data_IF_797830334090
#
_entry.id   IF_797830334090
#
_cell.length_a   1.000
_cell.length_b   1.000
_cell.length_c   1.000
_cell.angle_alpha   90.00
_cell.angle_beta   90.00
_cell.angle_gamma   90.00
#
_symmetry.space_group_name_H-M   'P 1'
#
loop_
_entity.id
_entity.type
_entity.pdbx_description
1 polymer ?
#
# COMPACT_ATOMS: atom_id res chain seq x y z
N UNK A 1 5.82 -36.66 34.86
CA UNK A 1 6.70 -36.44 33.92
C UNK A 1 5.66 -35.83 33.06
N UNK A 2 6.14 -34.36 32.62
CA UNK A 2 7.30 -33.82 32.64
C UNK A 2 7.47 -32.55 33.22
N UNK A 3 7.96 -31.91 34.19
CA UNK A 3 8.33 -30.55 34.63
C UNK A 3 9.42 -29.52 34.17
N UNK A 4 10.12 -30.67 33.12
CA UNK A 4 11.50 -30.43 32.38
C UNK A 4 11.48 -29.68 30.95
N UNK A 5 10.33 -29.66 31.08
CA UNK A 5 9.87 -28.82 29.12
C UNK A 5 9.58 -27.90 28.78
N UNK A 6 9.09 -27.45 30.17
CA UNK A 6 8.93 -25.83 30.15
C UNK A 6 9.68 -24.79 30.20
N UNK A 7 10.91 -25.24 31.09
CA UNK A 7 12.17 -24.39 31.67
C UNK A 7 12.89 -24.10 30.15
N UNK A 8 13.00 -25.58 29.35
CA UNK A 8 13.92 -25.66 28.00
C UNK A 8 13.21 -24.59 26.89
N UNK A 9 11.98 -24.04 26.89
CA UNK A 9 11.23 -23.60 26.10
C UNK A 9 11.56 -22.21 26.41
N UNK A 10 11.74 -21.94 28.07
CA UNK A 10 12.15 -20.73 28.51
C UNK A 10 13.79 -19.55 28.11
N UNK A 11 14.07 -20.76 27.52
CA UNK A 11 15.75 -20.31 27.70
C UNK A 11 16.10 -20.25 26.05
N UNK A 12 14.98 -20.92 25.22
CA UNK A 12 15.56 -20.89 23.74
C UNK A 12 14.80 -19.64 23.35
N UNK A 13 14.18 -18.51 23.67
CA UNK A 13 13.66 -17.24 23.04
C UNK A 13 14.58 -16.07 23.66
N UNK A 14 15.75 -15.40 23.05
CA UNK A 14 15.92 -14.01 23.60
C UNK A 14 15.16 -13.41 22.42
N UNK A 15 14.71 -12.50 23.17
CA UNK A 15 13.87 -11.17 22.29
C UNK A 15 13.31 -11.26 21.41
N UNK A 16 11.47 -11.36 22.11
CA UNK A 16 10.64 -10.65 21.28
C UNK A 16 9.31 -10.58 22.34
N UNK A 17 9.43 -9.41 22.69
CA UNK A 17 8.58 -8.84 23.87
C UNK A 17 7.05 -9.35 23.52
N UNK A 18 6.19 -10.14 22.84
CA UNK A 18 5.27 -10.12 22.21
C UNK A 18 3.99 -10.14 22.98
N UNK A 19 4.06 -10.35 24.65
CA UNK A 19 3.44 -10.11 25.68
C UNK A 19 3.52 -8.50 26.21
N UNK A 20 4.22 -7.74 26.30
CA UNK A 20 4.25 -6.72 26.51
C UNK A 20 3.33 -6.24 25.37
N UNK A 21 3.92 -6.67 24.01
CA UNK A 21 2.94 -5.74 22.61
C UNK A 21 1.27 -6.26 22.79
N UNK A 22 1.05 -7.52 23.19
CA UNK A 22 -0.69 -7.32 23.68
C UNK A 22 -1.13 -6.95 24.60
N UNK A 23 -0.35 -6.54 26.09
CA UNK A 23 -1.20 -6.15 27.03
C UNK A 23 -1.25 -4.20 26.63
N UNK A 24 -0.48 -4.11 25.71
CA UNK A 24 -0.25 -2.53 25.42
C UNK A 24 -1.51 -2.29 24.22
N UNK A 25 -1.96 -3.19 23.44
CA UNK A 25 -2.63 -3.31 22.35
C UNK A 25 -4.62 -3.32 23.00
N UNK A 26 -4.33 -3.94 24.35
CA UNK A 26 -5.38 -4.35 25.02
C UNK A 26 -6.24 -2.89 25.66
N UNK A 27 -5.11 -2.29 26.41
CA UNK A 27 -4.90 -0.77 27.01
C UNK A 27 -5.52 0.04 26.00
N UNK A 28 -5.15 -0.02 24.85
CA UNK A 28 -5.56 1.31 23.74
C UNK A 28 -6.58 1.21 23.16
N UNK A 29 -7.45 -0.39 23.21
CA UNK A 29 -8.72 -0.34 22.75
C UNK A 29 -9.83 -0.04 23.53
N UNK A 30 -9.35 -0.32 25.24
CA UNK A 30 -10.43 0.24 26.08
C UNK A 30 -10.30 1.91 26.29
N UNK A 31 -9.82 2.40 25.20
CA UNK A 31 -9.40 3.74 25.44
C UNK A 31 -10.29 4.92 24.50
N UNK A 32 -11.20 4.39 23.93
CA UNK A 32 -11.97 5.07 22.99
C UNK A 32 -13.70 5.05 23.33
N UNK A 33 -14.24 5.60 23.69
CA UNK A 33 -15.30 6.05 24.02
C UNK A 33 -16.70 5.47 22.83
N UNK A 34 -16.36 4.31 22.25
CA UNK A 34 -17.66 3.76 22.04
C UNK A 34 -19.38 4.47 21.59
N UNK A 35 -19.55 4.91 20.66
CA UNK A 35 -21.09 5.36 21.43
C UNK A 35 -22.61 4.70 21.35
N UNK A 36 -22.94 4.72 22.68
CA UNK A 36 -24.07 3.87 22.56
C UNK A 36 -25.20 3.67 21.61
N UNK A 37 -25.20 2.69 20.72
CA UNK A 37 -26.41 1.89 19.74
C UNK A 37 -26.45 0.80 19.66
N UNK A 38 -27.42 -0.18 20.10
CA UNK A 38 -28.07 -1.25 19.20
C UNK A 38 -27.08 -2.44 18.44
N UNK A 39 -27.42 -3.48 19.28
CA UNK A 39 -26.67 -5.05 19.05
C UNK A 39 -25.72 -4.92 18.28
N UNK A 40 -24.78 -4.90 19.06
CA UNK A 40 -23.36 -5.86 17.95
C UNK A 40 -24.16 -7.11 17.79
N UNK A 41 -24.45 -7.63 16.39
CA UNK A 41 -24.70 -9.11 16.05
C UNK A 41 -23.39 -9.89 16.16
N UNK A 42 -23.78 -11.00 16.42
CA UNK A 42 -22.38 -12.24 17.15
C UNK A 42 -21.53 -12.40 15.41
N UNK A 43 -21.93 -12.03 14.26
CA UNK A 43 -21.08 -11.69 12.88
C UNK A 43 -20.33 -10.35 13.17
N UNK A 44 -20.42 -9.60 13.37
CA UNK A 44 -19.87 -8.18 13.55
C UNK A 44 -18.11 -8.69 14.85
N UNK A 45 -18.60 -9.67 15.62
CA UNK A 45 -17.49 -10.19 16.81
C UNK A 45 -16.57 -11.26 16.07
N UNK A 46 -17.44 -12.05 14.95
CA UNK A 46 -16.64 -13.45 14.25
C UNK A 46 -16.25 -12.37 13.35
N UNK A 47 -16.49 -11.91 12.45
CA UNK A 47 -15.55 -10.47 11.43
C UNK A 47 -14.00 -10.12 12.22
N UNK A 48 -14.64 -9.63 13.53
CA UNK A 48 -13.24 -9.04 14.04
C UNK A 48 -12.35 -9.91 14.57
N UNK A 49 -12.78 -11.25 15.04
CA UNK A 49 -12.22 -12.24 15.23
C UNK A 49 -11.15 -13.10 14.03
N UNK A 50 -11.80 -13.22 12.87
CA UNK A 50 -11.63 -13.78 11.97
C UNK A 50 -10.23 -12.64 10.79
N UNK A 51 -10.51 -11.46 11.44
CA UNK A 51 -9.92 -10.25 10.47
C UNK A 51 -8.31 -10.13 11.76
N UNK A 52 -8.44 -10.17 13.14
CA UNK A 52 -7.45 -10.69 13.98
C UNK A 52 -6.57 -11.61 13.42
N UNK A 53 -7.71 -13.16 13.53
CA UNK A 53 -6.84 -14.18 12.72
C UNK A 53 -5.97 -14.32 11.58
N UNK A 54 -6.51 -13.71 10.42
CA UNK A 54 -6.49 -13.26 9.39
C UNK A 54 -4.95 -12.35 9.51
N UNK A 55 -4.92 -11.06 10.26
CA UNK A 55 -3.78 -10.45 10.30
C UNK A 55 -2.53 -11.53 11.11
N UNK A 56 -2.92 -11.97 11.95
CA UNK A 56 -2.17 -13.01 12.75
C UNK A 56 -1.18 -13.95 11.87
N UNK A 57 -2.16 -14.47 11.23
CA UNK A 57 -1.69 -15.53 9.87
C UNK A 57 -0.85 -14.40 9.16
N UNK A 58 -0.68 -13.40 8.47
CA UNK A 58 -0.30 -12.38 7.82
C UNK A 58 1.12 -12.31 8.46
N UNK A 59 1.58 -11.97 9.43
CA UNK A 59 2.05 -11.42 10.38
C UNK A 59 3.24 -13.12 10.76
N UNK A 60 2.68 -14.22 11.06
CA UNK A 60 3.28 -15.10 11.03
C UNK A 60 3.99 -16.09 9.72
N UNK A 61 3.44 -15.26 8.56
CA UNK A 61 3.87 -15.39 7.20
C UNK A 61 4.68 -14.38 6.83
N UNK A 62 4.71 -13.40 7.43
CA UNK A 62 6.30 -12.45 7.06
C UNK A 62 7.08 -12.43 7.85
N UNK A 63 6.78 -13.35 8.61
CA UNK A 63 8.17 -14.09 9.64
C UNK A 63 8.61 -16.15 9.01
N UNK A 64 7.74 -16.54 8.39
CA UNK A 64 8.26 -17.33 7.50
C UNK A 64 8.53 -17.33 6.55
N UNK A 65 9.10 -16.66 5.60
CA UNK A 65 10.04 -16.34 4.17
C UNK A 65 11.09 -16.10 4.76
N UNK A 66 12.18 -16.70 5.23
CA UNK A 66 13.61 -16.97 5.22
C UNK A 66 14.05 -17.91 5.77
N UNK A 67 13.63 -19.14 4.90
CA UNK A 67 13.96 -20.29 4.68
C UNK A 67 14.17 -19.98 3.50
N UNK A 68 15.77 -19.20 3.51
CA UNK A 68 16.89 -19.32 2.38
C UNK A 68 16.34 -20.28 1.11
N UNK A 69 15.52 -19.91 0.13
CA UNK A 69 15.54 -20.04 -1.11
C UNK A 69 16.86 -19.72 -1.92
N UNK A 70 18.11 -21.18 -1.65
CA UNK A 70 19.53 -21.21 -2.44
C UNK A 70 19.78 -20.03 -2.54
N UNK A 71 20.48 -19.35 -1.72
CA UNK A 71 21.59 -19.02 -1.37
C UNK A 71 22.77 -20.06 -1.99
N UNK A 72 22.76 -20.81 -3.41
CA UNK A 72 23.84 -21.12 -4.22
C UNK A 72 25.33 -19.77 -3.86
N UNK A 73 25.08 -19.44 -2.56
CA UNK A 73 26.91 -19.24 -2.25
C UNK A 73 27.26 -20.32 -2.32
N UNK A 74 28.50 -20.50 -3.27
CA UNK A 74 29.27 -21.05 -3.47
C UNK A 74 29.94 -21.38 -2.26
N UNK A 75 29.41 -22.00 -0.84
CA UNK A 75 30.38 -22.86 0.34
C UNK A 75 31.46 -23.70 -0.73
N UNK A 76 32.36 -23.23 -0.36
CA UNK A 76 33.64 -24.16 -1.40
C UNK A 76 33.93 -25.09 -0.27
N UNK A 77 32.96 -25.80 0.30
CA UNK A 77 33.37 -27.06 1.66
C UNK A 77 32.62 -28.19 1.32
N UNK A 78 33.71 -29.53 0.69
CA UNK A 78 33.41 -30.27 1.19
C UNK A 78 32.60 -31.52 -0.01
N UNK A 79 32.87 -31.04 -1.44
CA UNK A 79 32.67 -32.17 -2.05
C UNK A 79 33.44 -32.05 -3.61
N UNK A 80 34.48 -33.14 -4.22
CA UNK A 80 34.79 -33.00 -5.63
C UNK A 80 33.36 -33.35 -6.11
N UNK A 81 32.72 -32.31 -6.98
CA UNK A 81 31.88 -32.81 -7.68
C UNK A 81 32.85 -33.42 -8.97
N UNK A 82 32.80 -34.28 -9.59
CA UNK A 82 33.32 -34.18 -10.49
C UNK A 82 33.62 -33.60 -11.42
N UNK A 83 35.06 -33.59 -11.94
CA UNK A 83 35.37 -32.21 -13.08
C UNK A 83 34.84 -32.11 -14.66
N UNK A 84 33.80 -33.46 -14.62
CA UNK A 84 32.97 -33.31 -15.78
C UNK A 84 31.40 -32.24 -15.52
N UNK A 85 31.34 -32.53 -14.05
CA UNK A 85 29.71 -31.71 -14.01
C UNK A 85 30.01 -29.98 -13.75
N UNK A 86 31.53 -29.62 -13.05
CA UNK A 86 32.20 -28.67 -13.30
C UNK A 86 31.98 -27.51 -14.99
N UNK A 87 32.98 -28.58 -15.55
CA UNK A 87 32.93 -28.18 -16.92
C UNK A 87 31.73 -28.25 -17.64
N UNK A 88 30.56 -29.26 -16.76
CA UNK A 88 28.95 -28.76 -17.49
C UNK A 88 28.33 -27.99 -17.03
N UNK A 89 28.57 -27.59 -15.91
CA UNK A 89 28.17 -25.76 -15.13
C UNK A 89 28.63 -24.36 -15.69
N UNK A 90 29.95 -24.46 -15.89
CA UNK A 90 30.26 -23.63 -16.58
C UNK A 90 30.06 -23.18 -18.24
N UNK A 91 29.93 -24.52 -18.64
CA UNK A 91 29.23 -24.30 -20.40
C UNK A 91 27.64 -24.06 -20.37
N UNK A 92 26.83 -23.79 -19.45
CA UNK A 92 25.44 -23.73 -19.56
C UNK A 92 25.62 -22.22 -18.62
N UNK A 93 26.28 -22.02 -17.86
CA UNK A 93 26.51 -20.56 -17.19
C UNK A 93 27.25 -19.80 -18.39
N UNK A 94 28.15 -20.13 -19.14
CA UNK A 94 28.12 -19.57 -20.12
C UNK A 94 27.26 -19.24 -21.30
N UNK A 95 26.67 -20.31 -21.62
CA UNK A 95 25.40 -19.80 -22.80
C UNK A 95 24.14 -18.72 -22.35
N UNK A 96 23.93 -18.83 -20.63
CA UNK A 96 22.98 -18.44 -20.38
C UNK A 96 23.65 -16.45 -19.93
N UNK A 97 24.85 -16.71 -20.23
CA UNK A 97 25.55 -15.46 -20.04
C UNK A 97 25.23 -14.78 -21.42
N UNK A 98 25.54 -15.43 -22.40
CA UNK A 98 25.70 -15.17 -24.00
C UNK A 98 23.88 -14.79 -24.02
N UNK A 99 23.45 -15.59 -24.13
CA UNK A 99 21.67 -15.24 -23.96
C UNK A 99 21.15 -13.74 -23.70
N UNK A 100 21.78 -13.33 -22.08
CA UNK A 100 21.29 -12.63 -21.13
C UNK A 100 21.88 -11.16 -21.98
N UNK A 101 23.08 -11.26 -22.29
CA UNK A 101 24.18 -10.68 -23.35
C UNK A 101 22.96 -10.05 -24.53
N UNK A 102 23.24 -10.64 -25.51
CA UNK A 102 22.31 -10.77 -26.61
C UNK A 102 20.94 -10.02 -26.53
N UNK A 103 20.12 -10.55 -25.60
CA UNK A 103 18.69 -9.86 -25.77
C UNK A 103 18.68 -8.88 -24.57
N UNK A 104 19.50 -8.75 -24.04
CA UNK A 104 19.52 -7.70 -22.96
C UNK A 104 18.19 -8.26 -21.30
N UNK A 105 18.66 -9.41 -20.94
CA UNK A 105 18.10 -9.89 -19.55
C UNK A 105 19.03 -9.63 -18.77
N UNK A 106 18.40 -9.71 -17.55
CA UNK A 106 19.16 -9.42 -16.34
C UNK A 106 18.94 -10.45 -15.71
N UNK A 107 20.21 -10.68 -15.21
CA UNK A 107 20.51 -12.29 -14.64
C UNK A 107 20.32 -11.89 -13.10
N UNK A 108 19.80 -12.78 -12.11
CA UNK A 108 19.77 -12.70 -10.40
C UNK A 108 20.49 -14.10 -9.98
N UNK A 109 21.66 -14.42 -10.25
CA UNK A 109 22.25 -15.42 -9.39
C UNK A 109 22.42 -15.77 -7.93
N UNK A 110 22.01 -14.29 -7.17
CA UNK A 110 21.84 -14.32 -5.35
C UNK A 110 20.32 -14.21 -5.24
N UNK A 111 19.11 -14.78 -6.21
CA UNK A 111 17.65 -14.41 -5.94
C UNK A 111 17.43 -13.50 -5.27
N UNK A 112 18.14 -12.24 -4.49
CA UNK A 112 17.32 -11.04 -4.00
C UNK A 112 16.77 -10.21 -4.79
N UNK A 113 15.86 -9.40 -3.93
CA UNK A 113 14.61 -8.63 -4.55
C UNK A 113 15.46 -7.42 -5.49
N UNK A 114 15.28 -7.35 -7.11
CA UNK A 114 15.74 -6.65 -7.85
C UNK A 114 14.41 -5.58 -8.01
N UNK A 115 15.24 -4.50 -8.21
CA UNK A 115 14.19 -3.19 -8.70
C UNK A 115 13.46 -3.73 -10.00
N UNK A 116 14.02 -4.49 -11.07
CA UNK A 116 13.64 -4.83 -12.02
C UNK A 116 12.11 -5.08 -12.56
N UNK A 117 11.41 -5.53 -11.58
CA UNK A 117 9.62 -5.26 -11.61
C UNK A 117 9.35 -4.25 -12.03
N UNK A 118 9.85 -3.20 -11.11
CA UNK A 118 9.56 -1.52 -10.86
C UNK A 118 9.76 -1.18 -12.49
N UNK A 119 11.00 -1.05 -12.67
CA UNK A 119 11.60 -0.69 -13.72
C UNK A 119 11.03 -1.32 -15.57
N UNK A 120 10.52 -2.61 -15.40
CA UNK A 120 9.74 -3.32 -16.96
C UNK A 120 8.23 -2.69 -16.65
N UNK A 121 7.70 -2.26 -15.72
CA UNK A 121 6.24 -1.20 -15.91
C UNK A 121 6.40 0.00 -16.55
N UNK A 122 5.52 -0.33 -17.22
CA UNK A 122 5.53 1.51 -18.29
C UNK A 122 4.83 2.18 -17.77
N UNK A 123 5.80 3.34 -17.85
CA UNK A 123 5.36 4.83 -17.06
C UNK A 123 3.74 4.96 -17.53
N UNK A 124 2.71 5.19 -16.75
CA UNK A 124 1.51 5.64 -16.91
C UNK A 124 0.99 6.93 -16.71
N UNK A 125 1.97 7.79 -16.39
CA UNK A 125 1.86 9.12 -15.74
C UNK A 125 0.83 9.96 -16.72
N UNK A 126 1.48 9.99 -18.01
CA UNK A 126 0.70 11.35 -19.21
C UNK A 126 -0.42 10.67 -19.34
N UNK A 127 -0.85 9.31 -19.43
CA UNK A 127 -1.91 8.77 -19.58
C UNK A 127 -3.21 9.03 -18.53
N UNK A 128 -2.58 8.87 -17.10
CA UNK A 128 -3.27 9.19 -15.78
C UNK A 128 -3.61 10.48 -16.16
N UNK A 129 -2.90 11.55 -16.59
CA UNK A 129 -2.65 13.23 -16.05
C UNK A 129 -3.37 13.30 -17.24
N UNK A 130 -3.68 13.69 -17.94
CA UNK A 130 -4.46 13.04 -19.52
C UNK A 130 -6.11 12.86 -19.51
N UNK A 131 -6.80 12.30 -18.06
CA UNK A 131 -7.71 11.65 -17.94
C UNK A 131 -9.03 12.44 -18.59
N UNK A 132 -8.90 13.82 -18.14
CA UNK A 132 -9.85 14.34 -18.66
C UNK A 132 -9.58 15.32 -19.95
N UNK A 133 -10.55 15.38 -20.99
CA UNK A 133 -9.90 16.18 -22.36
C UNK A 133 -10.03 17.60 -22.19
N UNK A 134 -9.27 18.49 -22.75
CA UNK A 134 -8.93 19.82 -22.40
C UNK A 134 -10.23 20.65 -23.36
N UNK A 135 -10.55 21.40 -22.54
CA UNK A 135 -11.82 22.17 -22.83
C UNK A 135 -11.61 23.21 -23.78
N UNK A 136 -11.61 22.97 -24.89
CA UNK A 136 -11.56 24.22 -26.31
C UNK A 136 -12.68 25.76 -25.75
N UNK A 137 -13.36 25.47 -25.60
CA UNK A 137 -14.41 27.07 -25.36
C UNK A 137 -13.66 27.42 -24.53
N UNK A 138 -12.34 27.65 -23.88
CA UNK A 138 -11.71 28.22 -22.94
C UNK A 138 -10.53 28.95 -23.66
N UNK A 139 -10.37 28.55 -24.98
CA UNK A 139 -9.31 29.35 -25.62
C UNK A 139 -10.12 30.34 -26.81
N UNK A 140 -11.24 30.06 -26.74
CA UNK A 140 -12.59 31.43 -27.95
C UNK A 140 -12.95 31.91 -27.30
N UNK A 141 -12.14 33.66 -26.87
CA UNK A 141 -12.79 34.49 -26.17
C UNK A 141 -14.44 34.98 -26.85
N UNK A 142 -14.70 34.65 -27.51
CA UNK A 142 -16.13 35.22 -28.33
C UNK A 142 -16.95 34.25 -26.90
N UNK A 143 -16.89 33.17 -27.04
CA UNK A 143 -17.34 31.76 -26.49
C UNK A 143 -17.01 32.63 -24.81
N UNK A 144 -16.19 32.75 -24.29
CA UNK A 144 -15.79 33.25 -22.72
C UNK A 144 -16.83 34.16 -22.07
N UNK A 145 -16.52 35.35 -23.19
CA UNK A 145 -17.70 36.86 -22.88
C UNK A 145 -18.53 37.12 -23.03
N UNK A 146 -19.33 35.67 -24.26
CA UNK A 146 -20.46 35.49 -23.89
C UNK A 146 -21.18 35.20 -23.18
N UNK A 147 -20.57 33.70 -22.67
CA UNK A 147 -21.32 33.18 -21.15
C UNK A 147 -21.22 34.07 -20.14
N UNK A 148 -19.57 34.72 -19.96
CA UNK A 148 -19.42 35.91 -18.93
C UNK A 148 -20.68 37.39 -19.16
N UNK A 149 -20.94 37.38 -19.82
CA UNK A 149 -21.84 38.58 -20.30
C UNK A 149 -23.73 38.19 -19.84
N UNK A 150 -23.77 36.71 -19.99
CA UNK A 150 -25.02 35.86 -20.03
C UNK A 150 -25.07 35.79 -17.94
N UNK A 151 -23.99 35.07 -17.27
CA UNK A 151 -23.91 35.03 -16.03
C UNK A 151 -24.02 36.56 -15.06
N UNK A 152 -23.95 37.39 -15.73
CA UNK A 152 -23.71 38.65 -15.43
C UNK A 152 -24.80 39.25 -15.40
N UNK A 153 -25.93 39.22 -16.47
CA UNK A 153 -27.25 39.55 -16.66
C UNK A 153 -27.88 39.01 -15.78
N UNK A 154 -27.58 37.53 -15.80
CA UNK A 154 -28.63 36.46 -14.84
C UNK A 154 -28.59 36.86 -13.42
N UNK A 155 -27.25 37.49 -13.15
CA UNK A 155 -27.19 37.85 -11.28
C UNK A 155 -27.27 39.14 -11.10
N UNK A 156 -27.81 39.91 -12.27
CA UNK A 156 -28.51 41.51 -12.34
C UNK A 156 -29.87 41.35 -11.63
N UNK A 157 -30.43 40.44 -12.65
CA UNK A 157 -31.71 39.75 -12.85
C UNK A 157 -32.32 39.52 -11.65
N UNK A 158 -31.46 38.81 -10.81
CA UNK A 158 -31.62 38.56 -9.43
C UNK A 158 -31.24 38.99 -8.43
N UNK A 159 -30.22 40.65 -8.56
CA UNK A 159 -30.43 41.21 -7.52
C UNK A 159 -31.49 42.04 -7.87
N UNK A 160 -31.97 43.15 -9.00
CA UNK A 160 -33.37 43.48 -8.98
C UNK A 160 -34.35 42.86 -8.17
N UNK A 161 -34.49 41.81 -7.90
CA UNK A 161 -35.51 40.83 -7.35
C UNK A 161 -35.42 40.31 -5.87
N UNK A 162 -33.74 41.09 -5.51
CA UNK A 162 -33.58 40.97 -4.21
C UNK A 162 -33.30 39.14 -3.67
N UNK A 163 -32.89 38.75 -4.91
CA UNK A 163 -32.98 37.22 -4.67
C UNK A 163 -31.35 37.07 -5.14
N UNK A 164 -30.72 37.80 -4.84
CA UNK A 164 -29.03 37.54 -5.42
C UNK A 164 -28.10 37.09 -4.26
N UNK A 165 -27.55 36.95 -4.28
CA UNK A 165 -26.50 35.88 -3.65
C UNK A 165 -26.05 37.08 -2.55
N UNK A 166 -26.64 37.26 -0.66
CA UNK A 166 -26.01 37.74 -0.23
C UNK A 166 -24.15 38.10 -0.27
N UNK A 167 -23.54 38.85 0.23
CA UNK A 167 -22.23 39.30 0.87
C UNK A 167 -21.72 37.77 1.63
N UNK A 168 -20.52 37.32 0.91
CA UNK A 168 -19.76 36.01 1.91
C UNK A 168 -20.01 37.08 2.98
N UNK A 169 -20.15 36.15 4.16
CA UNK A 169 -20.10 35.92 5.78
C UNK A 169 -21.66 37.03 5.77
N UNK A 170 -22.42 37.17 5.58
CA UNK A 170 -23.74 37.84 5.65
C UNK A 170 -24.75 36.91 5.23
N UNK A 171 -24.65 35.32 5.37
CA UNK A 171 -25.66 34.59 5.51
C UNK A 171 -27.00 34.98 6.49
N UNK A 172 -28.07 34.18 6.60
CA UNK A 172 -29.24 34.99 7.39
C UNK A 172 -28.80 33.64 8.66
N UNK A 173 -27.74 33.12 8.49
CA UNK A 173 -27.35 32.44 9.77
C UNK A 173 -25.99 33.04 10.57
N UNK A 174 -25.59 33.64 10.06
CA UNK A 174 -24.23 34.60 10.35
C UNK A 174 -25.27 35.76 11.48
N UNK A 175 -26.79 36.49 11.08
CA UNK A 175 -27.34 37.34 11.46
C UNK A 175 -28.11 37.10 12.62
N UNK A 176 -28.66 35.81 12.57
CA UNK A 176 -28.88 34.52 13.91
C UNK A 176 -27.96 34.67 15.16
N UNK A 177 -26.50 34.74 14.86
CA UNK A 177 -25.74 34.30 16.08
C UNK A 177 -25.52 35.81 16.32
N UNK A 178 -25.93 37.28 16.00
CA UNK A 178 -25.19 37.94 16.28
C UNK A 178 -26.61 39.03 17.33
N UNK A 179 -27.53 38.02 17.92
CA UNK A 179 -28.85 38.62 18.12
C UNK A 179 -29.09 37.64 19.66
#
# INVERSE_FOLDING_TARGET
MYPSLFILIAILVPRFNLFAFFLRLLTTVAAHPFPPSSSASPLFLLRLLLFTIRSLISLSEGLRFNTEPGSKIIEMSGNLRSMKNVLADAAITGVELARARIFGHVLNPTGQRSPHKILRKKLIGEKVASWYPYDVKKDDPLVMARQEQERLNKLEMLKRRGKGPPKKGQGKRAKKSNK
#
